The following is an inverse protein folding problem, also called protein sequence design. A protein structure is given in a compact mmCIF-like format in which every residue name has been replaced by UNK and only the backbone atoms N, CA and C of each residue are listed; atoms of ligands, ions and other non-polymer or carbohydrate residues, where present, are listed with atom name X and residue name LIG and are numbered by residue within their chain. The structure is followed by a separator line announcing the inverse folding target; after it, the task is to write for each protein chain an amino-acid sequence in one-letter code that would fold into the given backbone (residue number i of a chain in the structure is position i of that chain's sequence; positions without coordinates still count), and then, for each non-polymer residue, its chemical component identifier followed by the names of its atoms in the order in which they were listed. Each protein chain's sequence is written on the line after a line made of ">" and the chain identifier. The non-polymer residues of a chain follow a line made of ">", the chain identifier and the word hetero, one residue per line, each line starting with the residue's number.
data_IF_886557309180
#
_entry.id   IF_886557309180
#
_cell.length_a   1.000
_cell.length_b   1.000
_cell.length_c   1.000
_cell.angle_alpha   90.00
_cell.angle_beta   90.00
_cell.angle_gamma   90.00
#
_symmetry.space_group_name_H-M   'P 1'
#
loop_
_entity.id
_entity.type
_entity.pdbx_description
1 polymer ?
#
# COMPACT_ATOMS: atom_id res chain seq x y z
N UNK A 1 -8.94 -3.24 2.69
CA UNK A 1 -8.25 -4.21 3.49
C UNK A 1 -6.93 -4.12 3.88
N UNK A 2 -6.74 -3.62 4.37
CA UNK A 2 -4.87 -3.49 4.99
C UNK A 2 -4.75 -5.03 6.15
N UNK A 3 -3.90 -5.87 4.62
CA UNK A 3 -3.84 -7.48 5.73
C UNK A 3 -2.61 -7.39 6.35
N UNK A 4 -2.98 -8.20 7.68
CA UNK A 4 -1.79 -8.54 8.61
C UNK A 4 -1.05 -9.59 7.72
N UNK A 5 -0.05 -9.12 7.34
CA UNK A 5 1.18 -9.92 6.74
C UNK A 5 2.41 -9.94 7.65
N UNK A 6 2.45 -9.20 8.74
CA UNK A 6 3.36 -9.22 9.78
C UNK A 6 4.20 -7.53 9.95
N UNK A 7 5.63 -7.95 9.53
CA UNK A 7 6.67 -6.67 8.94
C UNK A 7 6.35 -6.64 7.31
N UNK A 8 5.70 -6.17 7.14
CA UNK A 8 5.75 -5.89 5.21
C UNK A 8 3.91 -5.25 4.68
N UNK A 9 4.07 -5.20 4.04
CA UNK A 9 2.80 -4.32 2.70
C UNK A 9 1.94 -5.14 2.45
N UNK A 10 0.36 -5.24 2.34
CA UNK A 10 -0.37 -6.22 1.51
C UNK A 10 -1.63 -5.33 1.72
N UNK A 11 -2.01 -4.71 0.62
CA UNK A 11 -3.58 -3.81 1.26
C UNK A 11 -4.05 -4.57 -0.71
N UNK A 12 -5.44 -4.86 -0.01
CA UNK A 12 -6.68 -5.28 -1.45
C UNK A 12 -7.92 -3.96 -0.97
N UNK A 13 -7.97 -3.77 -2.57
CA UNK A 13 -8.83 -2.61 -2.69
C UNK A 13 -10.08 -3.65 -3.46
N UNK A 14 -11.21 -2.97 -2.85
CA UNK A 14 -12.59 -4.11 -3.81
C UNK A 14 -13.96 -2.53 -4.03
N UNK A 15 -14.01 -2.62 -5.26
CA UNK A 15 -15.40 -1.91 -5.78
C UNK A 15 -15.91 -2.48 -7.15
N UNK A 16 -17.28 -2.44 -6.61
CA UNK A 16 -17.90 -3.00 -7.62
C UNK A 16 -17.60 -4.51 -7.87
N UNK A 17 -17.01 -5.11 -6.89
CA UNK A 17 -16.73 -6.70 -7.16
C UNK A 17 -15.29 -6.68 -8.37
N UNK A 18 -14.34 -5.35 -8.47
CA UNK A 18 -13.38 -5.09 -9.14
C UNK A 18 -12.25 -5.10 -7.97
N UNK A 19 -10.84 -5.82 -8.01
CA UNK A 19 -10.24 -6.26 -7.41
C UNK A 19 -8.45 -5.53 -7.70
N UNK A 20 -7.85 -4.50 -6.90
CA UNK A 20 -6.64 -4.33 -6.74
C UNK A 20 -5.57 -4.80 -6.13
N UNK A 21 -4.83 -5.43 -6.19
CA UNK A 21 -4.39 -5.84 -4.83
C UNK A 21 -2.58 -4.97 -5.12
N UNK A 22 -2.33 -3.92 -3.90
CA UNK A 22 -0.62 -3.40 -3.57
C UNK A 22 -0.29 -4.32 -2.68
N UNK A 23 0.67 -4.94 -3.23
CA UNK A 23 1.78 -5.34 -2.59
C UNK A 23 1.56 -6.69 -2.38
N UNK A 24 2.53 -7.60 -1.61
CA UNK A 24 1.98 -9.02 -0.85
C UNK A 24 2.29 -9.57 -0.30
N UNK A 25 3.13 -8.16 0.38
CA UNK A 25 3.97 -9.24 1.76
C UNK A 25 5.33 -9.90 1.20
N UNK A 26 5.96 -10.59 2.32
CA UNK A 26 7.03 -11.60 2.43
C UNK A 26 6.92 -12.76 1.75
N UNK A 27 7.81 -13.29 1.17
CA UNK A 27 7.99 -14.49 -0.06
C UNK A 27 6.77 -15.69 1.13
N UNK A 28 7.13 -15.50 2.44
CA UNK A 28 6.21 -16.22 3.49
C UNK A 28 5.05 -15.84 3.59
N UNK A 29 4.53 -15.25 3.14
CA UNK A 29 3.16 -14.79 3.32
C UNK A 29 2.30 -14.80 2.07
N UNK A 30 2.93 -15.57 0.82
CA UNK A 30 2.33 -15.82 -0.05
C UNK A 30 0.73 -16.56 0.00
N UNK A 31 0.71 -17.73 0.94
CA UNK A 31 -0.01 -18.86 1.11
C UNK A 31 -1.09 -17.90 1.67
N UNK A 32 -1.00 -17.08 3.00
CA UNK A 32 -1.74 -16.14 3.78
C UNK A 32 -2.53 -15.02 2.58
N UNK A 33 -1.84 -14.44 2.02
CA UNK A 33 -2.07 -13.36 0.99
C UNK A 33 -3.18 -14.31 -0.05
N UNK A 34 -2.65 -15.55 -0.70
CA UNK A 34 -3.78 -16.25 -1.05
C UNK A 34 -5.06 -16.53 -1.00
N UNK A 35 -4.82 -17.45 0.10
CA UNK A 35 -6.33 -17.63 1.65
C UNK A 35 -6.77 -16.65 1.40
N UNK A 36 -6.27 -15.53 1.75
CA UNK A 36 -7.13 -14.05 2.24
C UNK A 36 -7.94 -13.47 0.92
N UNK A 37 -7.34 -13.53 -0.20
CA UNK A 37 -8.21 -13.43 -1.29
C UNK A 37 -8.96 -14.35 -1.83
N UNK A 38 -9.12 -15.50 -1.68
CA UNK A 38 -9.83 -16.49 -1.85
C UNK A 38 -10.88 -16.29 -0.92
N UNK A 39 -10.73 -16.06 0.88
CA UNK A 39 -11.95 -15.82 1.43
C UNK A 39 -12.67 -14.38 1.44
N UNK A 40 -12.24 -13.54 0.67
CA UNK A 40 -13.00 -12.09 -0.02
C UNK A 40 -13.71 -12.77 -1.23
N UNK A 41 -13.48 -14.11 -1.97
CA UNK A 41 -13.91 -14.31 -3.35
C UNK A 41 -13.28 -13.30 -4.34
N UNK A 42 -12.44 -13.57 -4.70
CA UNK A 42 -11.60 -12.64 -5.56
C UNK A 42 -11.24 -14.14 -6.26
N UNK A 43 -12.17 -13.71 -7.88
CA UNK A 43 -11.48 -15.04 -8.86
C UNK A 43 -10.27 -14.32 -10.20
N UNK A 44 -10.55 -13.10 -10.32
CA UNK A 44 -9.46 -12.11 -10.91
C UNK A 44 -9.28 -11.21 -10.43
N UNK A 45 -8.24 -10.36 -10.26
CA UNK A 45 -7.80 -8.97 -10.40
C UNK A 45 -7.28 -8.13 -10.88
N UNK A 46 -8.13 -6.88 -11.57
CA UNK A 46 -7.93 -6.43 -12.27
C UNK A 46 -6.74 -5.60 -12.51
N UNK A 47 -5.84 -5.49 -11.36
CA UNK A 47 -4.57 -5.22 -10.96
C UNK A 47 -3.84 -5.55 -10.01
N UNK A 48 -2.63 -5.67 -10.51
CA UNK A 48 -1.59 -5.89 -8.90
C UNK A 48 -0.42 -4.68 -9.19
N UNK A 49 -0.09 -3.94 -8.24
CA UNK A 49 0.50 -3.04 -7.85
C UNK A 49 1.72 -3.39 -6.94
N UNK A 50 2.89 -3.43 -7.54
CA UNK A 50 4.49 -3.81 -6.42
C UNK A 50 4.83 -1.86 -6.29
N UNK A 51 4.86 -1.73 -5.33
CA UNK A 51 4.98 -0.34 -4.88
C UNK A 51 6.25 -0.38 -4.83
N UNK A 52 7.44 -0.89 -4.49
CA UNK A 52 8.71 -0.54 -4.72
C UNK A 52 9.60 -2.51 -4.81
N UNK A 53 10.45 -2.66 -4.77
CA UNK A 53 11.19 -4.04 -5.54
C UNK A 53 11.41 -4.62 -3.69
N UNK A 54 11.59 -4.16 -3.16
CA UNK A 54 12.05 -4.55 -1.23
C UNK A 54 11.04 -6.03 -1.29
N UNK A 55 11.06 -6.77 -0.65
CA UNK A 55 11.10 -8.02 -0.67
C UNK A 55 9.60 -8.18 0.52
N UNK A 56 10.08 -7.34 1.39
CA UNK A 56 8.15 -7.79 2.35
C UNK A 56 7.33 -6.26 1.72
N UNK A 57 7.48 -6.48 0.39
CA UNK A 57 6.51 -5.79 -0.58
C UNK A 57 6.17 -6.53 -1.89
N UNK A 58 7.36 -6.97 -2.73
CA UNK A 58 7.26 -7.89 -3.60
C UNK A 58 7.13 -9.38 -3.28
N UNK A 59 7.43 -9.70 -2.50
CA UNK A 59 7.76 -11.10 -2.15
C UNK A 59 6.72 -11.87 -1.92
N UNK A 60 5.33 -12.16 -2.01
CA UNK A 60 4.05 -12.54 -2.00
C UNK A 60 3.35 -12.72 -3.28
N UNK A 61 3.75 -11.40 -3.75
CA UNK A 61 3.34 -11.16 -5.41
C UNK A 61 3.26 -12.45 -6.72
N UNK A 62 4.82 -13.14 -6.63
CA UNK A 62 4.59 -14.24 -7.24
C UNK A 62 3.46 -15.50 -6.62
N UNK A 63 3.15 -15.27 -5.64
CA UNK A 63 2.87 -16.70 -5.34
C UNK A 63 0.64 -15.97 -5.79
N UNK A 64 0.40 -14.99 -5.55
CA UNK A 64 -1.08 -14.61 -6.26
C UNK A 64 -1.09 -14.33 -7.68
N UNK A 65 -0.27 -14.23 -8.65
CA UNK A 65 0.19 -13.79 -9.90
C UNK A 65 0.00 -15.53 -10.39
N UNK A 66 0.80 -16.27 -9.63
CA UNK A 66 0.23 -18.16 -10.09
C UNK A 66 -0.69 -18.45 -9.98
N UNK A 67 -1.43 -17.81 -9.24
CA UNK A 67 -3.02 -18.44 -8.99
C UNK A 67 -4.33 -17.52 -9.32
N UNK A 68 -3.95 -16.27 -9.42
CA UNK A 68 -5.22 -15.33 -9.98
C UNK A 68 -4.39 -14.96 -11.23
N UNK A 69 -5.63 -15.24 -12.19
CA UNK A 69 -5.80 -14.30 -13.12
C UNK A 69 -5.71 -13.00 -13.30
N UNK A 70 -4.61 -11.86 -13.84
CA UNK A 70 -4.45 -10.52 -13.14
C UNK A 70 -4.64 -10.33 -14.93
N UNK A 71 -5.37 -8.78 -15.52
CA UNK A 71 -5.36 -7.63 -16.02
C UNK A 71 -4.10 -7.01 -16.46
N UNK A 72 -3.65 -6.62 -15.51
CA UNK A 72 -2.25 -5.64 -15.60
C UNK A 72 -1.63 -5.84 -14.20
N UNK A 73 0.03 -5.29 -14.64
CA UNK A 73 0.73 -5.23 -13.46
C UNK A 73 1.74 -4.20 -13.30
N UNK A 74 1.49 -3.53 -12.45
CA UNK A 74 2.60 -2.23 -12.46
C UNK A 74 3.23 -2.24 -11.53
N UNK A 75 4.66 -1.78 -11.76
CA UNK A 75 6.03 -1.57 -10.60
C UNK A 75 6.55 -0.40 -11.07
N UNK A 76 7.60 0.82 -10.65
CA UNK A 76 7.96 1.26 -10.63
C UNK A 76 9.40 1.19 -11.39
N UNK A 77 10.05 -0.35 -11.83
CA UNK A 77 11.21 -1.02 -12.45
C UNK A 77 10.69 -2.62 -13.19
N UNK A 78 11.45 -2.70 -14.19
CA UNK A 78 11.05 -3.82 -14.60
C UNK A 78 12.34 -4.43 -14.50
N UNK A 79 13.80 -4.68 -13.62
CA UNK A 79 14.59 -4.91 -13.47
C UNK A 79 15.00 -4.11 -11.83
N UNK A 80 15.33 -5.59 -10.68
CA UNK A 80 15.99 -5.42 -9.82
C UNK A 80 16.65 -6.72 -9.43
N UNK A 81 17.91 -6.41 -8.69
CA UNK A 81 18.68 -7.44 -8.14
C UNK A 81 18.30 -8.28 -7.09
N UNK A 82 17.11 -9.59 -6.98
CA UNK A 82 16.51 -10.26 -5.78
C UNK A 82 15.59 -11.18 -6.48
N UNK A 83 16.18 -12.80 -5.70
CA UNK A 83 15.08 -13.60 -5.98
C UNK A 83 13.83 -13.30 -6.51
N UNK A 84 13.16 -12.96 -5.42
CA UNK A 84 11.86 -12.42 -5.15
C UNK A 84 11.07 -11.83 -6.33
N UNK A 85 11.94 -10.79 -6.63
CA UNK A 85 11.70 -10.04 -7.86
C UNK A 85 11.99 -11.26 -8.84
N UNK A 86 12.67 -11.65 -9.52
CA UNK A 86 12.64 -12.23 -10.38
C UNK A 86 11.97 -13.31 -10.54
N UNK A 87 11.06 -14.53 -9.40
CA UNK A 87 10.17 -14.99 -9.30
C UNK A 87 9.08 -14.49 -9.70
N UNK A 88 8.82 -13.35 -9.17
CA UNK A 88 7.68 -11.94 -9.57
C UNK A 88 7.15 -11.78 -11.10
N UNK A 89 8.86 -11.75 -11.76
CA UNK A 89 8.64 -10.98 -13.03
C UNK A 89 8.52 -12.63 -14.14
N UNK A 90 8.76 -13.74 -13.44
CA UNK A 90 8.49 -15.28 -13.81
C UNK A 90 7.08 -15.14 -14.53
N UNK A 91 5.96 -14.85 -13.36
CA UNK A 91 4.70 -15.28 -12.98
C UNK A 91 4.30 -14.17 -13.63
N UNK A 92 4.55 -12.77 -13.87
CA UNK A 92 3.75 -11.98 -14.68
C UNK A 92 4.31 -12.70 -16.22
N UNK A 93 5.38 -13.21 -16.40
CA UNK A 93 5.25 -13.39 -18.30
C UNK A 93 4.47 -14.66 -18.25
N UNK A 94 4.57 -15.69 -17.38
CA UNK A 94 3.23 -16.96 -17.42
C UNK A 94 1.99 -16.57 -17.59
N UNK A 95 1.79 -14.92 -16.82
CA UNK A 95 0.33 -14.43 -17.56
C UNK A 95 0.06 -14.28 -19.12
N UNK A 96 1.29 -14.13 -20.12
CA UNK A 96 1.43 -13.18 -21.27
C UNK A 96 1.40 -11.57 -20.79
N UNK A 97 1.80 -11.13 -19.50
CA UNK A 97 1.87 -9.79 -19.06
C UNK A 97 3.06 -9.30 -19.08
N UNK A 98 2.87 -8.12 -19.07
CA UNK A 98 4.86 -6.75 -18.93
C UNK A 98 3.79 -6.03 -18.07
N UNK A 99 5.20 -6.20 -17.08
CA UNK A 99 5.31 -5.11 -15.87
C UNK A 99 4.98 -3.05 -16.42
N UNK A 100 3.78 -2.67 -16.53
CA UNK A 100 3.97 -1.52 -16.63
C UNK A 100 4.54 -0.48 -15.75
N UNK A 101 5.13 0.58 -16.40
CA UNK A 101 5.98 1.86 -15.46
C UNK A 101 4.81 2.62 -15.64
N UNK A 102 4.07 2.79 -14.24
CA UNK A 102 3.10 4.26 -14.69
C UNK A 102 3.71 5.52 -14.46
N UNK A 103 3.16 6.44 -14.64
CA UNK A 103 3.92 8.50 -14.45
C UNK A 103 2.94 8.31 -13.75
N UNK A 104 3.50 9.50 -12.89
CA UNK A 104 2.28 10.59 -12.53
C UNK A 104 1.31 11.22 -13.29
N UNK A 105 0.11 11.08 -12.59
CA UNK A 105 -0.73 11.65 -13.48
C UNK A 105 -1.66 10.07 -14.34
N UNK A 106 -1.22 8.89 -14.41
CA UNK A 106 -2.08 8.08 -15.06
C UNK A 106 -3.10 7.50 -14.44
N UNK A 107 -4.11 7.10 -14.35
CA UNK A 107 -5.17 6.15 -13.77
C UNK A 107 -5.51 4.96 -14.01
N UNK A 108 -6.03 4.11 -12.72
CA UNK A 108 -6.33 2.48 -13.07
C UNK A 108 -7.56 2.96 -12.16
N UNK A 109 -8.64 2.81 -13.12
CA UNK A 109 -9.84 2.32 -13.14
C UNK A 109 -10.32 0.71 -12.17
N UNK A 110 -11.01 1.42 -10.69
CA UNK A 110 -11.40 0.04 -10.09
C UNK A 110 -12.95 0.40 -9.66
N UNK A 111 -14.07 -0.35 -10.71
CA UNK A 111 -15.41 0.23 -10.53
C UNK A 111 -15.97 1.19 -10.93
N UNK A 112 -16.40 1.89 -9.69
CA UNK A 112 -16.30 3.64 -9.78
C UNK A 112 -15.25 4.39 -9.03
N UNK A 113 -14.24 3.60 -8.23
CA UNK A 113 -13.24 4.10 -8.23
C UNK A 113 -12.13 4.79 -8.99
N UNK A 114 -11.39 5.71 -8.83
CA UNK A 114 -10.36 5.77 -9.67
C UNK A 114 -8.63 5.87 -9.07
N UNK A 115 -7.93 4.85 -9.25
CA UNK A 115 -6.62 5.07 -8.24
C UNK A 115 -5.55 5.87 -9.93
N UNK A 116 -5.09 7.24 -9.06
CA UNK A 116 -4.52 7.76 -9.59
C UNK A 116 -2.80 7.73 -9.19
N UNK A 117 -1.86 7.43 -10.00
CA UNK A 117 -0.65 7.74 -9.63
C UNK A 117 0.10 9.05 -9.20
N UNK A 118 0.60 9.13 -8.36
CA UNK A 118 0.95 10.83 -8.22
C UNK A 118 2.86 10.50 -7.79
N UNK A 119 3.54 9.65 -7.61
CA UNK A 119 4.92 9.54 -7.52
C UNK A 119 5.06 7.72 -8.32
N UNK A 120 6.43 8.25 -8.21
CA UNK A 120 7.76 8.84 -7.74
C UNK A 120 7.82 9.94 -9.14
N UNK A 121 7.86 10.98 -8.38
CA UNK A 121 8.05 12.18 -9.37
C UNK A 121 9.69 12.84 -9.80
N UNK A 122 11.11 11.77 -9.50
CA UNK A 122 11.82 11.66 -9.94
C UNK A 122 11.82 9.95 -9.86
N UNK A 123 13.93 9.88 -10.60
CA UNK A 123 14.46 9.00 -10.31
C UNK A 123 15.18 8.85 -9.08
N UNK A 124 15.13 7.92 -8.25
CA UNK A 124 16.02 7.46 -6.65
C UNK A 124 16.79 6.23 -7.51
N UNK A 125 17.97 6.58 -6.50
CA UNK A 125 19.11 5.42 -6.60
C UNK A 125 18.18 4.41 -4.79
N UNK A 126 17.72 5.15 -3.46
CA UNK A 126 17.24 4.48 -2.69
C UNK A 126 15.55 3.70 -2.82
N UNK A 127 15.87 2.48 -3.36
CA UNK A 127 14.74 1.91 -3.24
C UNK A 127 12.82 1.88 -2.63
N UNK A 128 13.43 2.53 -1.78
CA UNK A 128 12.04 3.59 -0.70
C UNK A 128 11.52 4.50 -1.69
N UNK A 129 12.25 5.22 -1.96
CA UNK A 129 11.72 6.23 -3.06
C UNK A 129 11.56 6.35 -4.09
N UNK A 130 11.73 5.03 -4.67
CA UNK A 130 11.00 4.48 -5.97
C UNK A 130 9.45 4.49 -5.61
N UNK A 131 9.18 4.23 -4.53
CA UNK A 131 7.26 3.55 -4.68
C UNK A 131 6.68 4.26 -5.25
N UNK A 132 5.53 3.54 -5.77
CA UNK A 132 4.31 4.07 -6.59
C UNK A 132 3.33 4.65 -5.50
N UNK A 133 3.25 6.04 -5.27
CA UNK A 133 2.28 6.48 -4.91
C UNK A 133 1.12 6.57 -5.57
N UNK A 134 -0.34 5.90 -4.67
CA UNK A 134 -1.12 6.00 -5.51
C UNK A 134 -2.39 6.69 -4.43
N UNK A 135 -3.51 7.39 -4.98
CA UNK A 135 -4.17 7.97 -4.62
C UNK A 135 -5.56 7.26 -5.24
N UNK A 136 -6.50 6.90 -4.26
CA UNK A 136 -7.64 6.10 -4.59
C UNK A 136 -8.68 7.18 -4.22
N UNK A 137 -9.59 7.79 -5.14
CA UNK A 137 -10.87 8.28 -4.80
C UNK A 137 -11.91 7.55 -5.45
N UNK A 138 -13.09 7.54 -4.43
CA UNK A 138 -14.54 7.00 -4.44
C UNK A 138 -15.49 7.89 -3.69
N UNK A 139 -16.35 8.61 -4.71
CA UNK A 139 -16.88 9.60 -3.98
C UNK A 139 -16.36 10.98 -3.35
N UNK A 140 -16.51 11.20 -2.45
CA UNK A 140 -15.73 12.74 -1.42
C UNK A 140 -14.64 11.69 -0.95
N UNK A 141 -14.37 10.58 -0.76
CA UNK A 141 -13.45 9.65 -0.01
C UNK A 141 -12.61 9.55 -0.53
N UNK A 142 -11.15 9.63 0.05
CA UNK A 142 -9.59 9.58 -0.68
C UNK A 142 -8.59 8.74 0.23
N UNK A 143 -8.21 7.56 -0.09
CA UNK A 143 -7.27 6.38 0.49
C UNK A 143 -5.84 7.29 -0.24
N UNK A 144 -4.55 6.98 0.51
CA UNK A 144 -3.47 7.91 -0.15
C UNK A 144 -2.38 6.43 0.55
N UNK A 145 -2.21 5.33 -0.92
CA UNK A 145 -1.17 4.73 -0.26
C UNK A 145 0.35 5.48 -0.65
N UNK A 146 1.80 5.23 -0.01
CA UNK A 146 2.72 5.94 -0.28
C UNK A 146 3.96 4.81 -0.04
N UNK A 147 3.72 3.67 -0.03
CA UNK A 147 4.84 2.41 -0.09
C UNK A 147 5.69 2.85 1.10
N UNK A 148 6.91 2.73 0.59
CA UNK A 148 8.09 3.40 1.68
C UNK A 148 8.72 4.40 1.03
N UNK A 149 7.92 4.92 0.74
CA UNK A 149 8.54 6.47 0.59
C UNK A 149 9.28 7.40 1.57
N UNK A 150 10.44 7.94 1.36
CA UNK A 150 10.91 8.56 2.76
C UNK A 150 10.84 10.24 2.00
N UNK A 151 11.33 11.01 3.62
CA UNK A 151 11.13 12.22 3.46
C UNK A 151 11.87 13.02 2.37
N UNK A 152 12.80 12.59 1.31
CA UNK A 152 13.32 12.93 0.20
C UNK A 152 12.08 13.28 -0.82
N UNK A 153 11.79 11.78 -1.27
CA UNK A 153 10.50 11.71 -2.21
C UNK A 153 9.00 12.45 -1.72
N UNK A 154 8.98 11.96 -0.26
CA UNK A 154 7.75 13.37 0.36
C UNK A 154 8.00 14.48 -0.14
N UNK A 155 9.29 15.37 -0.33
CA UNK A 155 9.58 16.66 -0.65
C UNK A 155 9.27 16.67 -2.37
N UNK A 156 9.92 16.03 -2.52
CA UNK A 156 9.72 16.36 -4.07
C UNK A 156 7.95 16.24 -4.75
N UNK A 157 7.60 15.29 -3.99
CA UNK A 157 6.15 15.10 -4.09
C UNK A 157 5.66 16.31 -4.20
N UNK A 158 6.07 16.97 -2.93
CA UNK A 158 4.91 18.42 -2.72
C UNK A 158 5.51 19.07 -3.70
N UNK A 159 6.89 19.41 -4.01
CA UNK A 159 6.97 20.33 -4.27
C UNK A 159 6.80 20.28 -6.14
N UNK A 160 6.11 19.36 -6.28
CA UNK A 160 5.68 18.80 -7.52
C UNK A 160 4.30 19.33 -7.55
N UNK A 161 3.84 20.21 -6.96
CA UNK A 161 2.42 20.52 -6.58
C UNK A 161 1.45 19.28 -6.45
N UNK A 162 1.77 18.23 -6.65
CA UNK A 162 0.61 17.02 -6.67
C UNK A 162 -0.72 17.32 -5.08
N UNK A 163 -1.73 17.10 -5.72
CA UNK A 163 -2.54 16.91 -4.65
C UNK A 163 -2.48 15.65 -3.23
N UNK A 164 -2.24 16.10 -2.35
CA UNK A 164 -2.11 14.77 -1.68
C UNK A 164 -3.10 14.22 -0.77
N UNK A 165 -3.98 15.19 -0.47
CA UNK A 165 -4.88 15.39 0.28
C UNK A 165 -5.79 13.85 0.37
N UNK A 166 -6.18 13.54 1.62
CA UNK A 166 -6.72 11.64 1.55
C UNK A 166 -7.28 11.56 3.06
N UNK A 167 -8.70 10.93 2.80
CA UNK A 167 -8.65 10.91 4.51
C UNK A 167 -8.44 9.93 4.96
N UNK A 168 -7.75 8.84 4.61
CA UNK A 168 -7.05 7.55 5.61
C UNK A 168 -5.74 8.22 4.77
N UNK A 169 -4.94 7.62 5.33
CA UNK A 169 -3.27 7.13 4.94
C UNK A 169 -2.47 6.27 5.33
N UNK A 170 -2.88 5.17 4.41
CA UNK A 170 -1.72 4.45 4.92
C UNK A 170 -0.06 4.80 4.46
N UNK A 171 0.01 4.93 6.22
CA UNK A 171 1.84 5.58 7.01
C UNK A 171 2.63 4.56 5.93
N UNK A 172 3.51 5.36 5.90
CA UNK A 172 4.80 5.33 5.07
C UNK A 172 5.56 4.06 5.84
N UNK A 173 6.30 3.08 4.86
CA UNK A 173 7.44 2.65 5.61
C UNK A 173 7.38 2.28 7.00
N UNK A 174 6.32 1.03 7.37
CA UNK A 174 5.32 0.71 8.57
C UNK A 174 5.63 1.66 9.90
N UNK A 175 5.90 2.72 9.32
CA UNK A 175 5.60 3.61 10.23
C UNK A 175 7.13 4.28 10.89
N UNK A 176 8.54 4.08 9.82
CA UNK A 176 9.54 4.38 10.17
C UNK A 176 9.85 6.10 10.48
N UNK A 177 10.92 6.56 11.13
CA UNK A 177 11.19 7.73 10.82
C UNK A 177 11.63 8.33 10.13
N UNK A 178 12.37 8.16 8.96
CA UNK A 178 12.40 8.46 7.55
C UNK A 178 11.38 8.71 6.49
N UNK A 179 10.08 8.22 7.24
CA UNK A 179 8.65 8.62 6.36
C UNK A 179 7.89 9.60 7.03
N UNK A 180 6.59 9.67 6.44
CA UNK A 180 5.31 10.28 7.11
C UNK A 180 5.76 11.73 7.63
N UNK A 181 6.72 12.43 7.14
CA UNK A 181 7.14 13.82 7.56
C UNK A 181 6.13 14.71 7.94
N UNK A 182 6.38 15.57 9.18
CA UNK A 182 5.12 17.01 9.36
C UNK A 182 5.21 17.62 8.33
N UNK A 183 5.99 17.79 7.17
CA UNK A 183 5.17 18.57 6.42
C UNK A 183 4.28 17.97 5.17
N UNK A 184 4.53 16.39 4.86
CA UNK A 184 4.00 15.46 4.19
C UNK A 184 2.34 15.73 5.43
N UNK A 185 2.81 14.98 6.49
CA UNK A 185 1.65 14.73 7.01
C UNK A 185 0.65 15.70 7.07
N UNK A 186 1.20 16.93 7.32
CA UNK A 186 0.08 18.48 7.10
C UNK A 186 -0.51 18.61 5.85
N UNK A 187 0.12 18.42 4.56
CA UNK A 187 -0.18 18.43 3.34
C UNK A 187 -1.70 17.26 2.88
N UNK A 188 -1.11 16.08 2.91
CA UNK A 188 -1.99 14.71 3.48
C UNK A 188 -3.07 15.75 3.94
N UNK A 189 -3.11 15.83 5.52
CA UNK A 189 -4.20 15.94 6.36
C UNK A 189 -5.11 14.80 6.55
N UNK A 190 -4.64 14.04 7.24
CA UNK A 190 -5.84 12.77 7.12
C UNK A 190 -6.70 12.66 8.06
N UNK A 191 -7.73 12.25 7.96
CA UNK A 191 -8.69 12.30 9.18
C UNK A 191 -8.15 10.43 10.05
N UNK A 192 -7.87 9.70 9.37
CA UNK A 192 -7.24 8.34 10.09
C UNK A 192 -5.79 8.12 9.35
N UNK A 193 -5.40 7.15 10.19
CA UNK A 193 -3.95 6.32 9.87
C UNK A 193 -4.08 4.88 9.56
N UNK A 194 -3.60 4.35 9.11
CA UNK A 194 -3.46 2.84 9.07
C UNK A 194 -1.72 2.50 8.64
N UNK A 195 -1.19 1.48 9.65
CA UNK A 195 0.05 1.13 10.12
C UNK A 195 0.16 -0.40 9.51
N UNK A 196 0.68 -0.85 8.12
CA UNK A 196 0.75 -2.60 8.14
C UNK A 196 2.23 -2.51 9.20
N UNK A 197 2.24 -2.99 10.09
CA UNK A 197 3.42 -3.39 10.43
C UNK A 197 3.26 -4.73 11.79
N UNK A 198 4.75 -5.49 11.81
CA UNK A 198 4.56 -6.63 12.51
C UNK A 198 4.95 -6.47 14.19
N UNK A 199 4.44 -7.34 14.81
CA UNK A 199 4.04 -7.17 16.42
C UNK A 199 5.89 -7.83 16.59
N UNK A 200 6.64 -6.47 17.54
CA UNK A 200 7.91 -7.63 18.22
C UNK A 200 8.94 -7.51 16.72
N UNK A 201 8.77 -6.69 15.94
CA UNK A 201 9.82 -6.45 14.53
C UNK A 201 11.20 -6.21 14.92
N UNK A 202 11.91 -6.62 14.20
CA UNK A 202 13.32 -6.05 14.59
C UNK A 202 13.70 -4.71 14.50
N UNK A 203 13.18 -3.60 13.67
CA UNK A 203 13.35 -2.20 13.46
C UNK A 203 13.03 -1.29 14.40
N UNK A 204 11.82 -1.80 14.98
CA UNK A 204 10.73 -1.23 16.40
C UNK A 204 9.92 -0.01 15.63
N UNK A 205 9.59 -0.47 14.75
CA UNK A 205 8.29 0.19 13.76
C UNK A 205 7.15 -0.35 14.54
N UNK A 206 6.06 0.93 14.81
CA UNK A 206 6.09 1.70 14.36
C UNK A 206 7.19 2.68 15.13
N UNK A 207 8.11 3.34 14.91
CA UNK A 207 8.96 4.52 15.52
C UNK A 207 7.98 5.54 16.17
N UNK A 208 8.61 5.96 17.54
CA UNK A 208 8.16 6.77 18.91
C UNK A 208 7.48 8.19 17.66
N UNK A 209 8.64 8.84 17.20
CA UNK A 209 8.46 9.72 16.61
C UNK A 209 7.38 10.03 15.09
N UNK A 210 7.24 8.95 14.81
CA UNK A 210 5.83 9.23 13.67
C UNK A 210 4.70 9.04 14.09
N UNK A 211 4.31 7.94 15.35
CA UNK A 211 3.30 8.11 16.50
C UNK A 211 3.13 9.19 17.18
N UNK A 212 4.37 10.02 17.73
CA UNK A 212 4.04 11.10 18.23
C UNK A 212 3.50 12.23 17.20
N UNK A 213 3.76 12.25 15.61
CA UNK A 213 3.33 13.07 14.84
C UNK A 213 1.58 12.91 14.29
N UNK A 214 1.46 11.28 14.78
CA UNK A 214 -0.16 11.57 14.54
C UNK A 214 -0.63 11.50 15.66
N UNK A 215 -0.15 11.45 16.84
CA UNK A 215 -0.78 11.83 18.06
C UNK A 215 -1.11 13.26 18.30
N UNK A 216 -0.46 14.09 18.26
CA UNK A 216 -0.14 15.60 18.38
C UNK A 216 -0.99 16.11 17.15
N UNK A 217 -1.41 15.50 15.99
CA UNK A 217 -2.34 15.85 15.10
C UNK A 217 -3.77 15.17 15.38
N UNK A 218 -3.96 14.13 16.21
CA UNK A 218 -5.33 13.74 16.72
C UNK A 218 -5.98 12.66 15.74
N UNK A 219 -4.89 11.92 14.90
CA UNK A 219 -5.33 11.16 14.20
C UNK A 219 -5.69 9.95 14.84
N UNK A 220 -6.54 9.29 14.64
CA UNK A 220 -7.15 7.85 15.15
C UNK A 220 -6.25 7.16 14.22
N UNK A 221 -5.47 5.95 14.51
CA UNK A 221 -4.47 5.14 14.03
C UNK A 221 -4.76 3.48 14.60
N UNK A 222 -4.89 2.88 13.32
CA UNK A 222 -4.88 1.26 12.89
C UNK A 222 -3.84 1.13 12.72
N UNK A 223 -3.72 -0.36 13.33
CA UNK A 223 -2.09 -0.64 13.69
C UNK A 223 -2.75 -2.38 13.26
N UNK A 224 -1.85 -3.06 12.44
CA UNK A 224 -1.89 -4.66 11.82
C UNK A 224 -1.54 -5.15 12.96
N UNK A 225 -0.39 -4.76 13.89
CA UNK A 225 0.02 -5.49 14.89
C UNK A 225 -0.72 -5.90 16.17
N UNK A 226 -1.17 -4.77 15.85
CA UNK A 226 -2.65 -4.70 17.35
C UNK A 226 -4.00 -5.36 16.83
N UNK A 227 -3.98 -4.93 15.68
CA UNK A 227 -5.41 -5.66 14.96
C UNK A 227 -5.73 -6.79 14.41
N UNK A 228 -4.83 -7.00 13.68
CA UNK A 228 -5.15 -8.03 12.29
C UNK A 228 -5.04 -6.96 11.29
N UNK A 229 -5.83 -7.66 10.38
CA UNK A 229 -6.41 -7.29 9.34
C UNK A 229 -7.38 -6.18 9.67
N UNK A 230 -6.66 -4.64 8.76
CA UNK A 230 -7.76 -4.08 9.20
C UNK A 230 -8.46 -3.71 8.06
N UNK A 231 -9.91 -3.34 7.51
CA UNK A 231 -11.32 -3.54 7.07
C UNK A 231 -11.36 -1.81 7.44
N UNK A 232 -11.43 -1.10 6.02
CA UNK A 232 -11.50 0.67 6.04
C UNK A 232 -12.98 0.16 4.83
N UNK A 233 -14.02 0.86 5.05
CA UNK A 233 -15.45 0.34 3.94
C UNK A 233 -15.80 2.30 3.74
N UNK A 234 -15.58 2.33 2.60
CA UNK A 234 -16.11 3.79 1.99
C UNK A 234 -17.71 3.62 1.63
N UNK A 235 -18.58 4.65 1.64
CA UNK A 235 -19.33 4.63 1.08
C UNK A 235 -19.75 5.63 -0.04
N UNK A 236 -18.67 6.45 0.11
CA UNK A 236 -17.97 7.67 -1.07
C UNK A 236 -18.50 8.65 -0.21
N UNK A 237 -19.08 9.40 1.05
CA UNK A 237 -18.90 10.12 1.80
C UNK A 237 -18.05 10.01 3.14
N UNK A 238 -18.18 8.84 4.04
CA UNK A 238 -17.51 8.33 5.10
C UNK A 238 -16.80 7.58 4.93
N UNK A 239 -16.37 6.66 5.81
CA UNK A 239 -15.07 5.87 6.11
C UNK A 239 -15.38 5.15 7.26
N UNK A 240 -15.36 3.96 7.06
CA UNK A 240 -15.94 3.07 8.38
C UNK A 240 -14.64 2.42 8.67
N UNK A 241 -14.66 1.57 10.26
CA UNK A 241 -13.77 0.83 9.71
C UNK A 241 -13.98 -0.31 10.92
N UNK A 242 -13.34 -1.51 10.27
CA UNK A 242 -13.28 -2.79 11.22
C UNK A 242 -12.25 -3.77 11.27
N UNK A 243 -11.81 -4.61 12.40
CA UNK A 243 -10.88 -5.27 12.48
C UNK A 243 -10.76 -6.64 12.79
N UNK A 244 -9.65 -8.02 12.76
CA UNK A 244 -9.97 -9.04 13.17
C UNK A 244 -10.00 -9.55 14.47
N UNK A 245 -9.06 -8.76 15.33
CA UNK A 245 -8.38 -9.05 16.73
C UNK A 245 -9.54 -8.34 18.04
N UNK A 246 -10.54 -8.91 18.50
CA UNK A 246 -11.62 -8.34 19.22
C UNK A 246 -10.42 -7.66 20.49
N UNK A 247 -11.34 -6.65 21.04
CA UNK A 247 -10.61 -6.33 21.72
C UNK A 247 -9.54 -5.13 22.19
N UNK A 248 -8.94 -4.98 20.69
CA UNK A 248 -8.44 -3.73 20.36
C UNK A 248 -9.30 -2.25 20.27
N UNK A 249 -8.08 -1.44 20.12
CA UNK A 249 -8.71 -0.23 20.04
C UNK A 249 -8.03 0.88 18.91
N UNK A 250 -8.33 1.93 18.13
CA UNK A 250 -7.40 2.89 17.57
C UNK A 250 -6.95 3.49 18.73
N UNK A 251 -5.54 3.57 18.43
CA UNK A 251 -4.70 4.57 19.46
C UNK A 251 -5.03 6.26 19.56
#
# INVERSE_FOLDING_TARGET
>A
HFIDVGQADCALLECGGEYLLIDGGNVADSQLVVSYLQEQGVEQLKAVVCSHAHEDHVGGLAGVLAVYPTEAVYAPTRTYSSRCFDDFLHYVDQQDLTVQIPSPGDKLELGTATATVLGPVADYPETNNTSLVLRVDFGTTRFLFTGDMETKAETDLLESGADVKADVLKVGHHGSSTSTSYPFLRAVAPQYAVISVGAGNDYGHPHEEVMSRLHDAGIPIYRTDEMGTVTAVSDGTTVTFSWEKTGASPD
#
